data_IF_238816188201
#
_entry.id   IF_238816188201
#
_cell.length_a   1.000
_cell.length_b   1.000
_cell.length_c   1.000
_cell.angle_alpha   90.00
_cell.angle_beta   90.00
_cell.angle_gamma   90.00
#
_symmetry.space_group_name_H-M   'P 1'
#
loop_
_entity.id
_entity.type
_entity.pdbx_description
1 polymer ?
#
# COMPACT_ATOMS: atom_id res chain seq x y z
N UNK A 1 -31.83 3.85 15.64
CA UNK A 1 -33.66 3.14 14.39
C UNK A 1 -33.36 1.80 14.53
N UNK A 2 -35.46 1.16 14.33
CA UNK A 2 -35.11 0.22 13.89
C UNK A 2 -34.12 -0.99 12.92
N UNK A 3 -33.75 -0.12 12.23
CA UNK A 3 -33.45 -0.13 10.26
C UNK A 3 -32.08 -1.17 9.80
N UNK A 4 -31.33 -0.88 11.41
CA UNK A 4 -30.04 -1.03 11.03
C UNK A 4 -29.12 0.16 10.02
N UNK A 5 -29.40 1.23 10.26
CA UNK A 5 -29.07 2.59 9.34
C UNK A 5 -28.29 3.69 10.24
N UNK A 6 -27.11 4.21 9.55
CA UNK A 6 -26.57 5.37 10.37
C UNK A 6 -26.27 6.58 9.11
N UNK A 7 -27.08 7.56 9.46
CA UNK A 7 -26.97 8.66 8.54
C UNK A 7 -26.04 9.94 8.89
N UNK A 8 -25.29 10.10 7.99
CA UNK A 8 -24.42 11.46 8.60
C UNK A 8 -24.62 12.23 7.12
N UNK A 9 -24.52 13.94 8.14
CA UNK A 9 -25.51 14.68 6.66
C UNK A 9 -24.51 16.45 6.85
N UNK A 10 -24.63 16.72 6.31
CA UNK A 10 -23.96 18.13 6.31
C UNK A 10 -22.10 17.74 6.20
N UNK A 11 -21.84 17.08 5.92
CA UNK A 11 -20.48 16.83 6.03
C UNK A 11 -19.65 17.77 4.75
N UNK A 12 -18.51 18.24 5.46
CA UNK A 12 -17.82 18.55 4.38
C UNK A 12 -16.66 18.17 3.37
N UNK A 13 -16.44 18.51 2.70
CA UNK A 13 -15.34 17.81 1.46
C UNK A 13 -14.30 17.02 2.42
N UNK A 14 -14.24 15.94 1.94
CA UNK A 14 -12.60 15.38 2.70
C UNK A 14 -12.66 13.62 2.29
N UNK A 15 -11.85 12.73 3.26
CA UNK A 15 -11.77 12.17 3.37
C UNK A 15 -12.04 11.39 5.09
N UNK A 16 -13.17 10.57 5.79
CA UNK A 16 -13.78 10.41 6.50
C UNK A 16 -13.10 8.90 6.96
N UNK A 17 -12.75 8.73 8.39
CA UNK A 17 -12.62 7.64 9.00
C UNK A 17 -13.97 7.31 9.75
N UNK A 18 -14.97 6.37 9.56
CA UNK A 18 -15.89 5.42 10.07
C UNK A 18 -15.59 4.70 10.56
N UNK A 19 -15.83 4.36 12.11
CA UNK A 19 -15.44 3.23 13.04
C UNK A 19 -16.77 3.17 13.80
N UNK A 20 -17.11 2.05 14.95
CA UNK A 20 -17.83 1.76 15.92
C UNK A 20 -16.91 2.20 16.64
N UNK A 21 -17.67 2.78 18.15
CA UNK A 21 -17.79 2.80 19.02
C UNK A 21 -18.08 1.94 19.90
N UNK A 22 -17.47 1.00 20.64
CA UNK A 22 -17.60 -0.12 20.84
C UNK A 22 -18.82 0.07 22.16
N UNK A 23 -19.90 -1.13 22.48
CA UNK A 23 -20.59 -0.88 23.41
C UNK A 23 -20.53 -2.70 23.92
N UNK A 24 -20.62 -2.90 25.33
CA UNK A 24 -20.39 -4.51 25.50
C UNK A 24 -21.36 -5.32 25.45
N UNK A 25 -22.23 -4.57 24.37
CA UNK A 25 -24.37 -5.12 24.20
C UNK A 25 -23.76 -5.61 22.47
N UNK A 26 -23.15 -5.14 21.66
CA UNK A 26 -23.19 -5.28 20.14
C UNK A 26 -22.83 -6.24 19.89
N UNK A 27 -23.82 -7.23 19.43
CA UNK A 27 -23.45 -8.91 18.82
C UNK A 27 -22.78 -8.46 17.69
N UNK A 28 -23.15 -6.98 17.03
CA UNK A 28 -22.38 -7.37 15.72
C UNK A 28 -21.63 -5.82 15.64
N UNK A 29 -20.07 -6.16 14.95
CA UNK A 29 -18.89 -5.18 15.03
C UNK A 29 -18.56 -5.10 13.40
N UNK A 30 -18.14 -3.64 13.13
CA UNK A 30 -17.71 -3.60 11.83
C UNK A 30 -16.26 -3.06 12.05
N UNK A 31 -15.54 -3.67 11.55
CA UNK A 31 -14.25 -2.81 11.19
C UNK A 31 -14.24 -1.50 10.25
N UNK A 32 -13.23 -0.54 10.99
CA UNK A 32 -13.40 1.09 10.43
C UNK A 32 -12.77 0.89 9.01
N UNK A 33 -13.47 1.58 8.41
CA UNK A 33 -13.19 1.74 7.08
C UNK A 33 -12.93 3.16 6.56
N UNK A 34 -12.77 3.88 5.47
CA UNK A 34 -12.73 4.86 4.74
C UNK A 34 -13.83 5.25 3.98
N UNK A 35 -14.52 6.84 3.57
CA UNK A 35 -15.41 7.34 2.57
C UNK A 35 -14.47 8.55 2.39
N UNK A 36 -14.82 8.57 1.20
CA UNK A 36 -14.34 10.34 0.43
C UNK A 36 -15.71 10.80 0.12
N UNK A 37 -15.76 12.01 0.39
CA UNK A 37 -16.68 12.77 0.27
C UNK A 37 -16.65 14.40 -1.20
N UNK A 38 -16.32 14.56 -2.00
CA UNK A 38 -17.12 13.42 -3.09
C UNK A 38 -16.60 11.83 -2.85
N UNK A 39 -17.21 10.90 -3.26
CA UNK A 39 -16.67 9.81 -4.09
C UNK A 39 -17.03 9.91 -5.63
N UNK A 40 -15.38 9.30 -6.13
CA UNK A 40 -15.49 9.61 -7.67
C UNK A 40 -15.80 7.90 -8.26
N UNK A 41 -16.97 8.13 -9.26
CA UNK A 41 -17.02 6.79 -9.53
C UNK A 41 -17.45 7.42 -11.05
N UNK A 42 -16.86 6.14 -11.96
CA UNK A 42 -17.17 6.74 -13.64
C UNK A 42 -17.16 8.05 -14.50
N UNK A 43 -15.75 8.83 -13.23
CA UNK A 43 -15.99 10.41 -13.53
C UNK A 43 -17.00 10.76 -12.85
N UNK A 44 -17.78 10.52 -12.50
CA UNK A 44 -18.84 11.47 -11.62
C UNK A 44 -19.20 11.36 -10.13
N UNK A 45 -19.11 12.59 -9.71
CA UNK A 45 -18.87 13.09 -8.14
C UNK A 45 -19.96 12.62 -7.73
N UNK A 46 -19.88 11.67 -6.43
CA UNK A 46 -21.14 11.01 -5.93
C UNK A 46 -20.93 11.53 -4.74
N UNK A 47 -22.26 12.52 -4.29
CA UNK A 47 -22.03 13.58 -2.55
C UNK A 47 -22.97 12.54 -1.66
N UNK A 48 -24.22 11.57 -2.27
CA UNK A 48 -24.76 10.63 -1.61
C UNK A 48 -24.17 9.46 -1.59
N UNK A 49 -23.30 8.90 -0.52
CA UNK A 49 -22.54 8.06 -0.74
C UNK A 49 -23.38 7.24 0.23
N UNK A 50 -23.46 5.86 -0.27
CA UNK A 50 -23.98 4.25 0.82
C UNK A 50 -22.70 3.09 0.79
N UNK A 51 -22.86 2.93 2.09
CA UNK A 51 -21.70 1.69 2.29
C UNK A 51 -22.42 0.68 2.98
N UNK A 52 -22.49 -0.46 2.70
CA UNK A 52 -22.56 -1.63 3.42
C UNK A 52 -21.63 -2.55 3.97
N UNK A 53 -21.07 -1.71 4.87
CA UNK A 53 -19.30 -2.37 5.64
C UNK A 53 -19.93 -4.28 5.96
N UNK A 54 -19.10 -5.01 5.93
CA UNK A 54 -19.21 -6.38 6.26
C UNK A 54 -19.14 -6.26 7.88
N UNK A 55 -19.74 -6.95 8.84
CA UNK A 55 -20.00 -6.68 10.08
C UNK A 55 -18.97 -8.38 10.38
N UNK A 56 -18.59 -8.68 11.63
CA UNK A 56 -18.68 -9.81 12.78
C UNK A 56 -19.03 -9.87 13.48
N UNK A 57 -20.11 -11.03 13.58
CA UNK A 57 -20.85 -11.32 14.69
C UNK A 57 -19.42 -11.50 16.13
N UNK A 58 -19.61 -10.76 17.02
CA UNK A 58 -19.00 -10.89 18.02
C UNK A 58 -19.45 -12.53 18.80
N UNK A 59 -18.85 -13.76 18.76
CA UNK A 59 -18.53 -14.72 19.34
C UNK A 59 -17.61 -15.12 20.13
N UNK A 60 -18.11 -14.93 21.62
CA UNK A 60 -17.48 -15.37 23.07
C UNK A 60 -16.72 -16.02 22.96
N UNK A 61 -16.29 -17.10 21.66
CA UNK A 61 -15.55 -18.54 21.90
C UNK A 61 -14.93 -18.46 20.65
N UNK A 62 -14.11 -16.93 19.52
CA UNK A 62 -13.04 -17.31 18.78
C UNK A 62 -11.71 -17.25 19.51
N UNK A 63 -11.19 -18.20 19.84
CA UNK A 63 -9.76 -18.48 20.23
C UNK A 63 -9.16 -17.86 19.18
N UNK A 64 -8.04 -16.73 19.44
CA UNK A 64 -7.39 -16.05 18.30
C UNK A 64 -6.73 -17.52 17.87
N UNK A 65 -6.60 -17.72 16.77
CA UNK A 65 -6.08 -18.04 15.73
C UNK A 65 -4.53 -17.51 15.57
N UNK A 66 -3.71 -18.20 16.25
CA UNK A 66 -2.02 -18.12 16.47
C UNK A 66 -1.32 -17.84 14.76
N UNK A 67 -1.31 -17.01 14.40
CA UNK A 67 -0.59 -16.72 13.35
C UNK A 67 0.52 -18.39 12.87
N UNK A 68 0.00 -19.17 12.14
CA UNK A 68 0.69 -20.29 11.24
C UNK A 68 2.55 -19.09 10.69
N UNK A 69 3.27 -18.73 11.69
CA UNK A 69 4.85 -18.14 10.84
C UNK A 69 5.12 -19.29 10.07
N UNK A 70 4.96 -18.61 8.78
CA UNK A 70 5.85 -19.65 7.34
C UNK A 70 7.32 -19.97 8.00
N UNK A 71 7.34 -21.48 7.83
CA UNK A 71 8.37 -22.28 8.21
C UNK A 71 9.35 -22.28 7.51
N UNK A 72 9.53 -21.09 6.60
CA UNK A 72 10.59 -20.92 5.56
C UNK A 72 10.61 -19.60 5.12
N UNK A 73 12.04 -19.42 5.33
CA UNK A 73 12.17 -17.71 4.20
C UNK A 73 11.44 -18.06 3.17
N UNK A 74 10.62 -16.93 3.21
CA UNK A 74 9.71 -16.70 2.08
C UNK A 74 11.11 -15.64 0.86
N UNK A 75 10.51 -16.46 -0.05
CA UNK A 75 11.83 -15.62 -1.39
C UNK A 75 11.30 -14.33 -1.63
N UNK A 76 11.89 -13.55 -1.23
CA UNK A 76 11.98 -11.61 -1.12
C UNK A 76 12.04 -11.05 -2.66
N UNK A 77 12.46 -11.96 -3.57
CA UNK A 77 13.00 -11.52 -4.84
C UNK A 77 14.12 -11.05 -4.88
N UNK A 78 14.88 -11.36 -4.18
CA UNK A 78 16.28 -10.91 -3.95
C UNK A 78 17.48 -12.04 -5.10
N UNK A 79 16.84 -11.92 -6.06
CA UNK A 79 17.15 -13.05 -6.93
C UNK A 79 17.85 -12.48 -8.02
N UNK A 80 18.83 -11.22 -7.92
CA UNK A 80 19.44 -10.16 -8.76
C UNK A 80 20.93 -11.08 -9.13
N UNK A 81 21.31 -11.20 -10.34
CA UNK A 81 22.14 -11.28 -10.65
C UNK A 81 23.44 -10.63 -10.58
N UNK A 82 24.14 -10.52 -9.45
CA UNK A 82 25.14 -9.90 -9.59
C UNK A 82 26.08 -9.63 -10.49
N UNK A 83 26.01 -11.14 -11.00
CA UNK A 83 27.46 -10.96 -12.35
C UNK A 83 27.11 -10.00 -13.23
N UNK A 84 26.15 -9.57 -13.45
CA UNK A 84 25.69 -8.61 -15.17
C UNK A 84 26.08 -7.53 -14.02
N UNK A 85 26.12 -7.15 -13.10
CA UNK A 85 26.27 -5.79 -12.52
C UNK A 85 27.66 -5.30 -12.26
N UNK A 86 28.57 -6.46 -12.02
CA UNK A 86 30.00 -6.68 -11.88
C UNK A 86 31.20 -6.70 -13.65
N UNK A 87 30.28 -6.66 -14.68
CA UNK A 87 30.18 -7.05 -15.99
C UNK A 87 30.05 -5.33 -16.59
N UNK A 88 29.16 -5.15 -16.21
CA UNK A 88 28.21 -3.69 -16.41
C UNK A 88 29.48 -2.21 -15.96
N UNK A 89 29.84 -2.84 -14.83
CA UNK A 89 30.57 -1.72 -13.78
C UNK A 89 32.47 -2.22 -14.54
N UNK A 90 32.65 -3.21 -14.52
CA UNK A 90 33.47 -3.11 -15.61
C UNK A 90 33.81 -2.49 -17.23
N UNK A 91 33.40 -3.32 -18.04
CA UNK A 91 32.54 -2.35 -19.25
C UNK A 91 32.75 -0.49 -19.40
N UNK A 92 31.86 -0.15 -18.06
CA UNK A 92 31.89 1.32 -18.31
C UNK A 92 33.48 1.98 -17.72
N UNK A 93 33.63 1.19 -16.48
CA UNK A 93 35.01 1.66 -16.00
C UNK A 93 36.62 2.19 -17.14
N UNK A 94 36.39 0.93 -18.16
CA UNK A 94 37.37 0.86 -19.11
C UNK A 94 37.17 1.71 -20.06
N UNK A 95 35.50 1.55 -20.73
CA UNK A 95 35.08 3.31 -21.44
C UNK A 95 35.66 4.28 -20.88
N UNK A 96 35.27 4.96 -20.29
CA UNK A 96 35.57 6.18 -19.11
C UNK A 96 37.43 5.97 -19.37
N UNK A 97 38.27 5.33 -18.54
CA UNK A 97 39.61 4.93 -18.44
C UNK A 97 40.31 5.78 -20.26
N UNK A 98 39.18 4.94 -21.37
CA UNK A 98 40.02 5.03 -22.07
C UNK A 98 39.51 6.37 -23.26
N UNK A 99 38.50 6.68 -22.61
CA UNK A 99 38.89 8.45 -22.87
C UNK A 99 39.27 9.47 -22.33
N UNK A 100 39.43 8.85 -21.32
CA UNK A 100 40.24 9.84 -20.35
C UNK A 100 42.18 9.48 -20.83
N UNK A 101 42.42 8.84 -21.24
CA UNK A 101 43.87 8.34 -22.03
C UNK A 101 44.16 9.45 -23.46
N UNK A 102 42.61 9.26 -24.24
CA UNK A 102 42.63 9.56 -25.27
C UNK A 102 42.60 11.26 -25.44
N UNK A 103 41.99 11.87 -24.19
CA UNK A 103 41.95 13.06 -24.09
C UNK A 103 43.57 14.12 -23.15
N UNK A 104 44.08 12.75 -22.81
CA UNK A 104 45.27 13.64 -22.25
C UNK A 104 46.36 13.15 -22.95
N UNK A 105 46.35 12.23 -23.84
CA UNK A 105 47.47 12.19 -25.25
C UNK A 105 47.37 13.42 -26.10
N UNK A 106 45.81 13.51 -26.44
CA UNK A 106 45.57 14.87 -27.05
C UNK A 106 46.43 15.81 -26.27
N UNK A 107 45.76 16.36 -25.21
CA UNK A 107 46.64 17.66 -24.41
C UNK A 107 48.07 17.66 -24.47
N UNK A 108 48.72 16.32 -24.32
CA UNK A 108 50.05 16.65 -25.16
C UNK A 108 50.54 16.56 -25.81
N UNK A 109 50.02 16.82 -26.82
CA UNK A 109 50.12 16.76 -28.69
C UNK A 109 49.65 18.29 -29.02
N UNK A 110 49.16 19.21 -28.20
CA UNK A 110 48.89 20.48 -28.07
C UNK A 110 49.94 21.47 -27.73
#
# INVERSE_FOLDING_TARGET
NNNGVVQFSNLNLGLYLVSQKESDDSKYCSEPFLISIPMIEDSSEIFNVYSKPKFIEKNENEVPISPNVPDSSVGTGDNTNITLWIVLLLVSGLAMLSVIRKLAVKKKKA
#
